data_IF_201117001134
#
_entry.id   IF_201117001134
#
_cell.length_a   1.000
_cell.length_b   1.000
_cell.length_c   1.000
_cell.angle_alpha   90.00
_cell.angle_beta   90.00
_cell.angle_gamma   90.00
#
_symmetry.space_group_name_H-M   'P 1'
#
loop_
_entity.id
_entity.type
_entity.pdbx_description
1 polymer ?
#
# COMPACT_ATOMS: atom_id res chain seq x y z
N UNK A 1 -13.38 -10.34 16.29
CA UNK A 1 -13.31 -9.55 15.37
C UNK A 1 -12.41 -9.24 14.67
N UNK A 2 -12.14 -9.03 13.66
CA UNK A 2 -10.25 -8.50 13.28
C UNK A 2 -11.01 -7.01 12.48
N UNK A 3 -10.26 -5.71 13.68
CA UNK A 3 -10.40 -4.65 13.81
C UNK A 3 -10.05 -3.92 12.78
N UNK A 4 -10.53 -3.17 11.87
CA UNK A 4 -9.88 -2.25 11.04
C UNK A 4 -8.52 -1.41 11.24
N UNK A 5 -8.38 -1.67 12.45
CA UNK A 5 -6.91 -0.96 13.01
C UNK A 5 -6.03 -1.84 12.37
N UNK A 6 -6.14 -3.72 12.49
CA UNK A 6 -5.13 -4.20 12.19
C UNK A 6 -4.70 -4.38 10.55
N UNK A 7 -5.97 -4.05 9.93
CA UNK A 7 -5.94 -3.73 8.46
C UNK A 7 -4.59 -2.98 7.91
N UNK A 8 -5.12 -1.03 9.18
CA UNK A 8 -4.51 0.19 8.58
C UNK A 8 -3.00 -0.09 9.14
N UNK A 9 -2.76 -1.08 9.98
CA UNK A 9 -1.26 -1.01 11.03
C UNK A 9 -0.65 -2.23 9.60
N UNK A 10 -1.14 -2.97 9.42
CA UNK A 10 -0.56 -4.17 8.26
C UNK A 10 -0.68 -3.36 6.87
N UNK A 11 -1.11 -2.57 6.63
CA UNK A 11 -0.86 -1.76 5.40
C UNK A 11 0.08 -0.57 5.42
N UNK A 12 -0.03 -0.21 6.59
CA UNK A 12 1.07 1.10 6.88
C UNK A 12 2.48 0.76 7.07
N UNK A 13 2.79 -0.69 7.61
CA UNK A 13 4.12 -1.67 7.48
C UNK A 13 4.49 -1.96 6.05
N UNK A 14 3.69 -2.57 5.47
CA UNK A 14 3.46 -2.87 3.75
C UNK A 14 4.31 -1.81 2.95
N UNK A 15 3.24 -0.58 3.25
CA UNK A 15 4.09 0.48 2.14
C UNK A 15 5.07 1.48 2.63
N UNK A 16 5.37 1.55 3.96
CA UNK A 16 6.66 1.89 4.22
C UNK A 16 7.98 1.19 3.52
N UNK A 17 6.95 -0.36 3.68
CA UNK A 17 8.58 -1.18 3.33
C UNK A 17 8.52 -1.14 1.78
N UNK A 18 7.47 -1.01 1.25
CA UNK A 18 7.84 -0.71 -0.17
C UNK A 18 8.44 0.53 -0.44
N UNK A 19 8.30 1.65 0.27
CA UNK A 19 9.13 3.02 0.16
C UNK A 19 10.01 2.87 0.47
N UNK A 20 10.85 2.77 1.67
CA UNK A 20 12.12 2.07 2.04
C UNK A 20 12.49 0.81 2.29
N UNK A 21 12.68 -0.27 2.58
CA UNK A 21 12.95 -1.52 2.51
C UNK A 21 12.03 -2.61 1.48
N UNK A 22 12.17 -2.37 0.32
CA UNK A 22 11.57 -2.89 -0.94
C UNK A 22 12.55 -4.48 -0.84
N UNK A 23 13.29 -5.17 -0.58
CA UNK A 23 13.61 -6.22 -0.72
C UNK A 23 12.96 -7.43 0.96
N UNK A 24 12.22 -6.69 1.93
CA UNK A 24 11.83 -7.36 2.88
C UNK A 24 10.20 -7.85 2.39
N UNK A 25 9.76 -7.37 0.78
CA UNK A 25 8.82 -7.75 0.70
C UNK A 25 9.21 -8.89 -0.99
N UNK A 26 8.30 -9.66 -1.04
CA UNK A 26 8.11 -10.31 -1.56
C UNK A 26 8.18 -9.72 -3.29
N UNK A 27 9.02 -9.92 -4.34
CA UNK A 27 9.21 -9.69 -5.59
C UNK A 27 7.70 -9.29 -6.18
N UNK A 28 7.21 -10.39 -6.85
CA UNK A 28 5.77 -10.27 -7.43
C UNK A 28 4.93 -9.12 -6.99
N UNK A 29 4.97 -9.10 -5.17
CA UNK A 29 4.07 -8.16 -4.21
C UNK A 29 4.89 -6.44 -4.82
N UNK A 30 5.83 -6.52 -4.93
CA UNK A 30 6.71 -5.48 -5.11
C UNK A 30 6.64 -4.39 -6.79
N UNK A 31 6.13 -5.80 -7.54
CA UNK A 31 5.99 -5.20 -8.83
C UNK A 31 4.47 -4.81 -8.79
N UNK A 32 3.70 -5.76 -8.45
CA UNK A 32 2.06 -5.20 -8.39
C UNK A 32 1.88 -3.81 -7.71
N UNK A 33 2.61 -3.91 -6.66
CA UNK A 33 2.06 -2.33 -5.50
C UNK A 33 2.47 -1.05 -6.39
N UNK A 34 3.79 -1.16 -7.62
CA UNK A 34 4.55 -0.30 -8.18
C UNK A 34 3.81 -0.27 -9.53
N UNK A 35 2.85 -1.41 -10.08
CA UNK A 35 1.78 -0.98 -11.03
C UNK A 35 0.31 -0.37 -10.40
N UNK A 36 0.40 -0.74 -9.17
CA UNK A 36 -1.02 0.09 -9.21
C UNK A 36 -0.97 1.12 -8.83
N UNK A 37 0.53 1.96 -8.16
CA UNK A 37 0.87 3.16 -7.81
C UNK A 37 0.62 4.01 -9.13
N UNK A 38 1.24 3.88 -9.94
CA UNK A 38 1.02 4.36 -11.63
C UNK A 38 2.38 5.62 -11.27
N UNK A 39 3.19 5.34 -10.68
CA UNK A 39 4.16 7.05 -9.48
C UNK A 39 5.34 6.71 -10.52
N UNK A 40 6.08 7.92 -10.72
CA UNK A 40 7.73 8.02 -11.13
C UNK A 40 8.57 7.39 -10.27
N UNK A 41 9.02 6.82 -10.62
CA UNK A 41 10.03 5.99 -9.79
C UNK A 41 11.21 6.73 -9.09
N UNK A 42 11.48 8.01 -10.03
CA UNK A 42 11.98 8.86 -9.78
C UNK A 42 11.77 9.48 -8.24
N UNK A 43 10.56 9.58 -8.11
CA UNK A 43 9.93 10.60 -7.05
C UNK A 43 10.13 9.62 -5.90
N UNK A 44 9.77 8.45 -5.71
CA UNK A 44 10.34 7.70 -4.65
C UNK A 44 11.54 7.39 -4.03
N UNK A 45 12.42 7.40 -5.18
CA UNK A 45 14.21 7.57 -5.09
C UNK A 45 14.56 8.95 -4.59
N UNK A 46 13.78 9.91 -4.89
CA UNK A 46 14.16 11.35 -4.75
C UNK A 46 13.68 11.19 -2.82
N UNK A 47 12.52 10.74 -2.46
CA UNK A 47 11.90 10.46 -0.96
C UNK A 47 13.05 9.89 -0.43
N UNK A 48 13.71 8.98 -1.08
CA UNK A 48 14.77 7.57 -0.41
C UNK A 48 15.71 8.65 -0.23
N UNK A 49 16.41 9.78 -0.92
CA UNK A 49 17.46 10.35 -1.00
C UNK A 49 17.38 11.30 -0.08
N UNK A 50 16.11 11.90 0.09
CA UNK A 50 15.91 12.81 1.40
C UNK A 50 15.88 11.87 2.28
N UNK A 51 15.74 10.84 2.97
CA UNK A 51 15.42 10.27 4.04
C UNK A 51 16.67 10.19 4.46
N UNK A 52 17.92 9.53 3.38
CA UNK A 52 19.26 9.50 4.05
C UNK A 52 20.50 10.51 3.58
N UNK A 53 19.64 11.84 3.38
CA UNK A 53 20.12 12.92 3.37
C UNK A 53 21.29 12.90 2.22
N UNK A 54 20.94 11.90 0.89
CA UNK A 54 22.11 11.91 0.10
C UNK A 54 21.65 13.37 -0.97
N UNK A 55 20.08 13.47 -0.72
CA UNK A 55 19.31 14.96 -1.35
C UNK A 55 19.07 15.65 -0.37
N UNK A 56 19.58 16.59 -0.24
CA UNK A 56 19.29 17.71 0.98
C UNK A 56 19.33 18.97 0.79
N UNK A 57 17.69 19.91 1.10
CA UNK A 57 17.55 20.66 0.73
C UNK A 57 18.52 21.76 1.04
N UNK A 58 18.37 23.24 0.08
CA UNK A 58 19.58 24.26 0.70
C UNK A 58 20.81 23.56 0.08
N UNK A 59 21.38 22.31 -0.34
CA UNK A 59 23.11 22.20 -0.37
C UNK A 59 22.90 21.31 -2.22
N UNK A 60 23.97 21.80 -2.55
CA UNK A 60 24.45 20.74 -4.03
C UNK A 60 25.22 19.87 -3.27
N UNK A 61 24.27 18.84 -3.66
CA UNK A 61 24.98 17.12 -3.74
C UNK A 61 24.86 16.69 -4.78
N UNK A 62 25.11 17.04 -5.98
CA UNK A 62 24.70 16.66 -7.13
C UNK A 62 23.39 15.93 -7.54
N UNK A 63 22.72 15.86 -6.74
CA UNK A 63 21.21 15.05 -7.04
C UNK A 63 20.48 16.00 -7.78
N UNK A 64 20.37 16.85 -8.10
CA UNK A 64 19.62 17.94 -8.94
C UNK A 64 19.09 17.21 -10.20
N UNK A 65 20.42 16.57 -11.01
CA UNK A 65 19.29 15.65 -12.05
C UNK A 65 18.09 15.09 -11.81
N UNK A 66 18.35 14.49 -11.02
CA UNK A 66 17.05 13.22 -10.34
C UNK A 66 15.67 13.59 -10.43
N UNK A 67 15.68 14.70 -10.29
CA UNK A 67 13.81 15.30 -10.12
C UNK A 67 14.33 15.92 -11.86
N UNK A 68 15.28 17.40 -11.47
CA UNK A 68 15.52 17.67 -13.09
C UNK A 68 15.04 17.12 -14.17
N UNK A 69 15.33 15.71 -14.29
CA UNK A 69 14.88 14.82 -15.61
C UNK A 69 13.58 14.74 -15.50
N UNK A 70 12.75 14.44 -14.37
CA UNK A 70 11.85 13.99 -14.52
C UNK A 70 10.23 15.50 -14.11
N UNK A 71 11.34 16.35 -14.62
CA UNK A 71 10.74 17.60 -14.37
C UNK A 71 10.61 17.89 -16.26
N UNK A 72 11.62 17.55 -16.75
CA UNK A 72 11.67 17.61 -17.80
C UNK A 72 10.67 16.74 -18.47
N UNK A 73 10.82 15.54 -17.82
CA UNK A 73 9.75 14.35 -18.81
C UNK A 73 7.96 14.45 -18.54
N UNK A 74 7.78 15.84 -17.89
CA UNK A 74 6.27 15.76 -17.99
C UNK A 74 6.00 17.38 -18.07
N UNK A 75 7.06 17.92 -18.75
CA UNK A 75 6.57 19.26 -19.46
C UNK A 75 6.93 20.54 -18.31
N UNK A 76 7.59 20.49 -17.07
CA UNK A 76 8.20 21.32 -15.97
C UNK A 76 9.05 22.09 -16.02
N UNK A 77 9.70 23.09 -15.34
CA UNK A 77 11.05 23.53 -15.36
C UNK A 77 11.59 22.89 -14.57
N UNK A 78 13.14 22.41 -15.05
CA UNK A 78 14.52 21.55 -14.87
C UNK A 78 14.26 22.16 -13.22
N UNK A 79 14.69 23.46 -13.45
CA UNK A 79 15.58 23.86 -11.93
C UNK A 79 14.49 23.88 -10.59
N UNK A 80 13.08 23.30 -11.02
CA UNK A 80 11.86 22.60 -9.78
C UNK A 80 12.30 21.93 -9.00
N UNK A 81 13.01 21.18 -9.67
CA UNK A 81 13.90 19.71 -9.25
C UNK A 81 14.75 19.73 -8.55
N UNK A 82 16.10 20.78 -8.80
CA UNK A 82 17.04 21.27 -8.28
C UNK A 82 16.82 21.94 -6.51
N UNK A 83 17.22 21.26 -5.26
CA UNK A 83 17.04 21.62 -4.53
C UNK A 83 17.42 22.42 -3.73
N UNK A 84 18.47 23.21 -4.37
CA UNK A 84 19.31 24.34 -3.86
C UNK A 84 18.32 25.95 -4.41
N UNK A 85 17.79 25.40 -5.30
CA UNK A 85 16.65 26.53 -5.93
C UNK A 85 15.55 26.66 -5.42
N UNK A 86 15.01 25.36 -5.04
CA UNK A 86 13.07 25.11 -5.15
C UNK A 86 13.38 24.35 -3.54
N UNK A 87 12.73 24.84 -2.67
CA UNK A 87 12.51 24.70 -1.29
C UNK A 87 10.92 24.83 -0.73
N UNK A 88 10.11 24.32 -0.31
CA UNK A 88 10.23 22.63 -0.93
C UNK A 88 9.77 22.53 -2.03
N UNK A 89 9.78 21.53 -2.84
CA UNK A 89 9.38 20.89 -3.95
C UNK A 89 8.10 21.38 -4.31
N UNK A 90 7.64 21.99 -5.25
CA UNK A 90 6.57 22.02 -6.01
C UNK A 90 5.48 20.67 -5.45
N UNK A 91 4.30 21.02 -5.42
CA UNK A 91 3.50 20.12 -5.70
C UNK A 91 3.13 19.06 -7.45
N UNK A 92 3.13 20.19 -8.17
CA UNK A 92 3.17 19.69 -9.85
C UNK A 92 4.17 18.99 -9.53
N UNK A 93 5.61 18.81 -9.39
CA UNK A 93 6.76 17.91 -9.51
C UNK A 93 5.67 16.74 -8.54
N UNK A 94 5.01 16.32 -7.43
CA UNK A 94 4.18 15.24 -6.68
C UNK A 94 3.38 14.57 -7.49
N UNK A 95 2.89 15.27 -8.58
CA UNK A 95 1.65 14.95 -9.26
C UNK A 95 1.89 14.71 -10.51
N UNK A 96 3.25 14.75 -10.76
CA UNK A 96 3.96 14.54 -12.28
C UNK A 96 3.21 15.09 -12.91
N UNK A 97 3.30 16.47 -13.17
CA UNK A 97 2.64 18.15 -14.16
C UNK A 97 1.56 18.04 -14.08
N UNK A 98 0.54 17.53 -13.19
CA UNK A 98 -1.07 17.48 -13.26
C UNK A 98 -1.74 18.66 -12.49
N UNK A 99 -0.96 19.73 -12.35
CA UNK A 99 -1.35 21.00 -12.13
C UNK A 99 -0.68 20.60 -10.30
N UNK A 100 -1.45 21.75 -9.86
CA UNK A 100 -1.10 22.24 -8.22
C UNK A 100 -1.97 21.74 -7.25
N UNK A 101 -2.97 21.19 -7.61
CA UNK A 101 -4.13 21.20 -6.68
C UNK A 101 -4.33 19.69 -6.51
N UNK A 102 -4.17 19.82 -4.77
CA UNK A 102 -3.81 18.27 -4.41
C UNK A 102 -5.48 17.58 -4.06
N UNK A 103 -6.65 17.84 -4.31
CA UNK A 103 -7.47 17.52 -4.42
C UNK A 103 -8.04 16.98 -5.65
N UNK A 104 -7.50 17.60 -6.84
CA UNK A 104 -7.83 17.07 -8.07
C UNK A 104 -7.09 15.82 -8.43
N UNK A 105 -5.67 16.21 -8.10
CA UNK A 105 -4.66 14.73 -8.13
C UNK A 105 -4.73 13.78 -7.41
N UNK A 106 -5.78 13.93 -6.27
CA UNK A 106 -6.04 12.75 -5.40
C UNK A 106 -7.36 12.02 -5.70
N UNK A 107 -8.71 12.79 -6.82
CA UNK A 107 -9.68 12.27 -7.47
C UNK A 107 -9.16 11.76 -8.43
N UNK A 108 -8.27 12.48 -9.04
CA UNK A 108 -7.72 11.80 -10.33
C UNK A 108 -7.18 10.60 -10.26
N UNK A 109 -6.29 10.20 -9.68
CA UNK A 109 -5.70 9.46 -8.59
C UNK A 109 -6.71 8.09 -8.52
N UNK A 110 -7.88 8.54 -7.56
CA UNK A 110 -9.14 7.59 -7.66
C UNK A 110 -9.34 6.83 -8.96
N UNK A 111 -9.88 7.73 -9.79
CA UNK A 111 -10.78 7.34 -10.98
C UNK A 111 -9.47 6.41 -11.67
N UNK A 112 -8.67 7.14 -11.63
CA UNK A 112 -7.83 6.16 -12.97
C UNK A 112 -7.43 4.70 -12.24
N UNK A 113 -7.42 4.54 -10.99
CA UNK A 113 -7.11 3.61 -10.16
C UNK A 113 -8.52 2.48 -10.32
N UNK A 114 -9.22 3.50 -9.93
CA UNK A 114 -10.32 2.67 -10.19
C UNK A 114 -11.04 2.42 -11.14
N UNK A 115 -10.49 2.78 -12.64
CA UNK A 115 -10.95 2.30 -13.84
C UNK A 115 -10.09 0.42 -14.19
N UNK A 116 -8.84 1.04 -13.49
CA UNK A 116 -7.66 -0.01 -13.79
C UNK A 116 -8.07 -1.12 -12.78
N UNK A 117 -8.86 -0.70 -11.52
CA UNK A 117 -8.89 -2.35 -10.56
C UNK A 117 -10.22 -2.61 -10.82
N UNK A 118 -11.14 -1.91 -11.79
CA UNK A 118 -12.43 -2.83 -12.73
C UNK A 118 -12.16 -3.38 -13.78
N UNK A 119 -11.15 -3.09 -14.39
CA UNK A 119 -10.60 -3.76 -15.58
C UNK A 119 -10.18 -5.49 -15.28
N UNK A 120 -9.23 -5.53 -13.59
CA UNK A 120 -8.96 -6.55 -13.32
C UNK A 120 -10.25 -7.57 -12.55
N UNK A 121 -11.22 -6.68 -11.67
CA UNK A 121 -12.45 -7.62 -10.93
C UNK A 121 -13.48 -7.71 -12.22
N UNK A 122 -13.56 -7.02 -12.60
CA UNK A 122 -14.98 -7.19 -13.50
C UNK A 122 -14.72 -8.04 -14.08
N UNK A 123 -13.98 -8.82 -14.94
CA UNK A 123 -13.98 -10.09 -15.63
C UNK A 123 -13.97 -11.19 -14.40
N UNK A 124 -13.33 -11.50 -14.02
CA UNK A 124 -12.88 -12.15 -12.26
C UNK A 124 -14.72 -12.63 -12.19
N UNK A 125 -15.37 -11.44 -11.71
CA UNK A 125 -16.39 -11.28 -10.62
C UNK A 125 -17.70 -12.27 -12.16
N UNK A 126 -18.06 -11.90 -13.28
CA UNK A 126 -18.64 -12.01 -14.17
C UNK A 126 -18.61 -13.93 -14.45
N UNK A 127 -16.97 -14.19 -14.61
CA UNK A 127 -16.43 -15.18 -14.86
C UNK A 127 -17.48 -16.29 -14.35
N UNK A 128 -16.94 -16.26 -12.54
CA UNK A 128 -17.47 -16.39 -11.18
C UNK A 128 -19.33 -17.09 -11.56
N UNK A 129 -19.77 -15.92 -12.40
CA UNK A 129 -21.29 -15.63 -12.95
C UNK A 129 -21.51 -16.81 -13.47
N UNK A 130 -20.64 -17.34 -14.60
CA UNK A 130 -21.15 -17.84 -15.80
C UNK A 130 -21.55 -19.20 -15.28
N UNK A 131 -21.56 -19.64 -13.86
CA UNK A 131 -21.59 -21.23 -13.56
C UNK A 131 -23.03 -21.05 -13.15
N UNK A 132 -23.78 -19.78 -12.59
CA UNK A 132 -25.11 -19.85 -12.17
C UNK A 132 -25.75 -18.74 -12.63
N UNK A 133 -26.38 -18.50 -13.86
CA UNK A 133 -26.39 -17.00 -14.27
C UNK A 133 -27.64 -16.94 -13.75
N UNK A 134 -27.89 -16.09 -13.34
CA UNK A 134 -29.21 -14.74 -12.54
C UNK A 134 -29.00 -13.67 -12.87
N UNK A 135 -29.99 -13.02 -13.25
CA UNK A 135 -29.91 -11.17 -13.59
C UNK A 135 -29.39 -10.48 -11.78
N UNK A 136 -30.34 -10.69 -11.14
CA UNK A 136 -29.73 -10.69 -9.80
C UNK A 136 -28.39 -10.57 -8.91
N UNK A 137 -28.17 -11.71 -9.76
CA UNK A 137 -26.56 -12.00 -9.20
C UNK A 137 -25.40 -11.18 -10.26
N UNK A 138 -25.87 -11.27 -11.50
CA UNK A 138 -24.74 -10.06 -12.33
C UNK A 138 -25.32 -8.34 -11.71
N UNK A 139 -26.31 -7.93 -11.21
CA UNK A 139 -26.25 -6.65 -10.74
C UNK A 139 -25.19 -6.82 -9.22
N UNK A 140 -25.34 -7.67 -8.43
CA UNK A 140 -24.86 -8.15 -7.23
C UNK A 140 -23.06 -8.30 -7.36
N UNK A 141 -22.77 -8.84 -8.71
CA UNK A 141 -21.30 -8.68 -9.03
C UNK A 141 -20.77 -8.25 -9.85
N UNK A 142 -21.52 -6.83 -10.46
CA UNK A 142 -21.10 -5.12 -10.84
C UNK A 142 -20.90 -4.39 -9.53
N UNK A 143 -21.91 -4.55 -8.70
CA UNK A 143 -21.95 -3.59 -7.65
C UNK A 143 -20.86 -3.97 -6.78
N UNK A 144 -20.05 -5.67 -7.12
CA UNK A 144 -18.90 -5.98 -5.48
C UNK A 144 -17.88 -5.57 -6.30
N UNK A 145 -17.81 -5.73 -7.70
CA UNK A 145 -16.63 -5.55 -8.66
C UNK A 145 -16.36 -3.57 -8.48
N UNK A 146 -17.63 -2.91 -8.41
CA UNK A 146 -17.09 -1.62 -8.31
C UNK A 146 -16.81 -1.18 -7.01
N UNK A 147 -17.43 -2.08 -6.36
CA UNK A 147 -17.15 -1.49 -4.30
C UNK A 147 -15.46 -2.12 -4.06
N UNK A 148 -15.27 -3.19 -4.73
CA UNK A 148 -13.60 -3.61 -4.55
C UNK A 148 -12.62 -2.72 -5.26
N UNK A 149 -13.34 -2.02 -6.26
CA UNK A 149 -12.15 -1.23 -6.95
C UNK A 149 -12.59 0.54 -6.43
N UNK A 150 -13.51 0.89 -5.81
CA UNK A 150 -13.93 1.59 -5.03
C UNK A 150 -12.67 1.81 -3.92
N UNK A 151 -12.89 0.77 -3.32
CA UNK A 151 -11.86 0.43 -1.96
C UNK A 151 -10.50 0.54 -2.85
N UNK A 152 -9.30 -0.19 -3.54
CA UNK A 152 -8.71 0.54 -4.06
C UNK A 152 -8.45 1.76 -4.60
N UNK A 153 -9.09 2.36 -5.60
CA UNK A 153 -9.10 3.75 -5.63
C UNK A 153 -9.11 4.35 -4.57
N UNK A 154 -9.63 4.49 -3.88
CA UNK A 154 -9.54 5.40 -2.46
C UNK A 154 -8.37 4.97 -1.54
N UNK A 155 -8.09 3.82 -1.70
CA UNK A 155 -6.62 3.23 -1.06
C UNK A 155 -5.49 4.25 -1.61
N UNK A 156 -5.66 4.04 -3.05
CA UNK A 156 -4.28 5.29 -3.59
C UNK A 156 -4.87 6.72 -3.42
N UNK A 157 -5.94 7.06 -3.86
CA UNK A 157 -6.06 8.08 -3.26
C UNK A 157 -5.60 9.19 -1.97
N UNK A 158 -6.02 7.90 -0.82
CA UNK A 158 -5.84 8.68 -0.03
C UNK A 158 -4.31 8.49 0.87
N UNK A 159 -3.70 7.83 0.11
CA UNK A 159 -2.24 8.14 0.31
C UNK A 159 -1.56 8.68 -0.38
N UNK A 160 -1.73 9.37 -1.46
CA UNK A 160 -1.64 10.57 -2.29
C UNK A 160 -1.82 11.78 -1.61
N UNK A 161 -2.92 12.11 -1.34
CA UNK A 161 -3.96 13.05 -0.59
C UNK A 161 -2.93 13.04 0.61
N UNK A 162 -2.69 12.18 1.40
CA UNK A 162 -1.73 12.14 2.86
C UNK A 162 -0.57 12.46 2.50
N UNK A 163 0.05 12.25 1.52
CA UNK A 163 1.66 13.13 1.05
C UNK A 163 1.48 14.36 1.07
N UNK A 164 0.50 15.22 0.50
CA UNK A 164 0.24 15.78 0.25
C UNK A 164 -0.54 16.77 0.99
N UNK A 165 -0.81 16.67 2.15
CA UNK A 165 -1.66 16.97 3.20
C UNK A 165 -0.55 17.41 3.96
N UNK A 166 0.06 16.19 4.47
CA UNK A 166 1.83 16.78 5.38
C UNK A 166 2.12 17.36 5.10
N UNK A 167 2.83 17.61 3.60
CA UNK A 167 3.47 18.62 2.84
C UNK A 167 3.36 19.91 2.82
N UNK A 168 1.56 20.12 2.25
CA UNK A 168 1.17 21.46 1.95
C UNK A 168 0.50 21.88 3.79
N UNK A 169 0.01 21.18 4.01
CA UNK A 169 -1.38 22.09 5.41
C UNK A 169 -0.56 21.56 6.43
N UNK A 170 -0.45 20.43 7.00
CA UNK A 170 -0.59 19.99 8.05
C UNK A 170 1.23 19.90 8.84
N UNK A 171 2.12 19.24 8.03
CA UNK A 171 3.53 19.14 8.45
C UNK A 171 4.08 20.77 8.73
N UNK A 172 3.90 21.81 7.62
CA UNK A 172 4.30 23.11 8.00
C UNK A 172 3.76 24.02 9.18
N UNK A 173 2.38 23.80 9.97
CA UNK A 173 1.79 24.37 10.80
C UNK A 173 2.49 23.49 12.16
N UNK A 174 2.58 21.99 12.06
CA UNK A 174 3.48 21.50 13.29
C UNK A 174 4.92 21.30 13.32
N UNK A 175 5.92 21.87 12.78
CA UNK A 175 6.77 21.38 12.43
C UNK A 175 7.50 22.29 11.95
N UNK A 176 7.20 23.59 11.36
CA UNK A 176 7.50 24.90 10.81
C UNK A 176 8.12 24.84 9.33
N UNK A 177 8.82 25.71 9.03
CA UNK A 177 8.75 26.49 7.74
C UNK A 177 10.38 25.85 7.47
N UNK A 178 11.26 25.56 8.40
CA UNK A 178 12.51 25.88 8.19
C UNK A 178 12.91 24.73 7.30
N UNK A 179 13.96 24.69 6.56
CA UNK A 179 15.00 23.73 5.51
C UNK A 179 14.85 22.52 6.30
N UNK A 180 14.93 22.36 7.29
CA UNK A 180 15.57 20.74 8.50
C UNK A 180 14.06 20.53 8.31
N UNK A 181 13.05 21.28 8.66
CA UNK A 181 12.04 20.92 8.89
C UNK A 181 10.81 20.42 6.92
N UNK A 182 11.48 20.83 6.37
CA UNK A 182 11.36 20.47 5.11
C UNK A 182 11.44 18.91 4.90
N UNK A 183 12.96 19.04 4.74
CA UNK A 183 13.86 17.71 4.89
C UNK A 183 12.96 16.88 5.45
N UNK A 184 13.08 16.85 6.60
CA UNK A 184 12.03 15.72 7.60
C UNK A 184 10.84 15.41 7.14
N UNK A 185 10.11 16.30 6.55
CA UNK A 185 8.54 16.25 6.02
C UNK A 185 9.01 15.04 4.64
N UNK A 186 9.77 15.68 3.78
CA UNK A 186 9.83 14.69 2.45
C UNK A 186 10.84 13.41 2.90
N UNK A 187 11.80 13.44 4.04
CA UNK A 187 12.46 12.10 4.35
C UNK A 187 11.99 11.31 4.63
N UNK A 188 10.21 11.47 5.32
CA UNK A 188 9.90 10.70 6.06
C UNK A 188 8.50 10.76 5.93
N UNK A 189 7.95 11.78 6.98
CA UNK A 189 6.72 12.30 7.71
C UNK A 189 5.52 12.07 6.33
N UNK A 190 5.76 12.45 5.15
CA UNK A 190 4.61 12.47 4.63
C UNK A 190 4.39 11.61 3.71
N UNK A 191 5.46 10.71 3.31
CA UNK A 191 5.23 8.60 3.00
C UNK A 191 4.48 8.18 4.71
N UNK A 192 4.63 8.23 6.03
CA UNK A 192 4.39 7.73 7.23
C UNK A 192 2.88 8.06 6.97
N UNK A 193 2.41 9.24 6.97
CA UNK A 193 0.83 10.10 6.80
C UNK A 193 0.18 9.32 5.68
N UNK A 194 0.56 9.05 4.55
CA UNK A 194 0.25 8.42 3.93
C UNK A 194 0.06 6.99 3.83
N UNK A 195 0.87 6.54 4.34
CA UNK A 195 0.91 5.06 4.74
C UNK A 195 -0.47 4.70 5.84
N UNK A 196 -0.33 5.66 6.70
CA UNK A 196 -1.62 5.56 7.85
C UNK A 196 -3.01 5.48 7.22
N UNK A 197 -3.09 6.81 6.33
CA UNK A 197 -4.48 6.59 5.88
C UNK A 197 -5.07 5.94 5.15
N UNK A 198 -4.00 5.75 3.66
CA UNK A 198 -4.32 4.54 2.93
C UNK A 198 -5.47 3.38 3.17
N UNK A 199 -5.02 2.72 4.89
CA UNK A 199 -5.38 1.61 4.56
C UNK A 199 -7.24 2.11 5.42
N UNK A 200 -7.58 3.29 5.80
CA UNK A 200 -8.96 3.17 6.27
C UNK A 200 -9.65 3.03 5.00
N UNK A 201 -9.52 3.05 3.47
CA UNK A 201 -10.60 2.74 2.38
C UNK A 201 -11.07 1.34 2.63
N UNK A 202 -10.52 0.59 3.44
CA UNK A 202 -11.31 -1.15 3.83
C UNK A 202 -12.48 -0.53 4.69
N UNK A 203 -13.16 0.20 5.10
CA UNK A 203 -14.26 1.13 5.79
C UNK A 203 -15.36 1.02 4.60
N UNK A 204 -14.60 0.84 3.04
CA UNK A 204 -15.60 0.79 1.86
C UNK A 204 -16.51 -0.39 1.90
N UNK A 205 -15.21 -1.63 2.49
CA UNK A 205 -15.65 -2.91 1.98
C UNK A 205 -16.78 -3.76 3.04
N UNK A 206 -17.51 -4.49 2.52
CA UNK A 206 -18.18 -5.19 3.74
C UNK A 206 -17.57 -5.80 5.15
N UNK A 207 -18.25 -6.48 5.95
CA UNK A 207 -17.34 -6.44 6.77
C UNK A 207 -17.43 -8.20 7.06
N UNK A 208 -17.18 -9.01 5.60
CA UNK A 208 -16.87 -10.15 6.01
C UNK A 208 -15.90 -9.87 4.92
N UNK A 209 -15.83 -9.38 4.32
CA UNK A 209 -14.49 -8.97 3.01
C UNK A 209 -13.22 -8.33 3.21
N UNK A 210 -13.23 -7.18 4.67
CA UNK A 210 -12.51 -6.72 5.72
C UNK A 210 -11.87 -7.89 6.63
N UNK A 211 -12.59 -9.32 6.91
CA UNK A 211 -12.04 -9.81 8.02
C UNK A 211 -10.83 -10.60 6.84
N UNK A 212 -11.40 -11.03 5.64
CA UNK A 212 -10.39 -11.61 4.35
C UNK A 212 -9.28 -11.05 4.16
N UNK A 213 -9.63 -9.77 4.29
CA UNK A 213 -8.36 -9.02 3.67
C UNK A 213 -7.19 -8.72 4.71
N UNK A 214 -7.71 -8.36 5.93
CA UNK A 214 -7.25 -7.93 7.01
C UNK A 214 -6.16 -9.55 7.17
N UNK A 215 -6.87 -10.81 7.36
CA UNK A 215 -5.77 -12.28 7.22
C UNK A 215 -4.89 -12.07 6.05
N UNK A 216 -5.11 -11.60 5.14
CA UNK A 216 -4.21 -11.46 3.94
C UNK A 216 -3.50 -10.63 3.84
N UNK A 217 -3.35 -9.38 4.07
CA UNK A 217 -2.52 -8.64 4.47
C UNK A 217 -1.51 -8.73 5.67
N UNK A 218 -2.30 -8.99 6.90
CA UNK A 218 -1.09 -9.39 8.05
C UNK A 218 -0.22 -10.36 8.27
N UNK A 219 -0.37 -11.46 7.99
CA UNK A 219 0.88 -12.31 7.80
C UNK A 219 2.09 -11.76 6.92
N UNK A 220 1.35 -10.94 5.65
CA UNK A 220 2.78 -10.16 4.71
C UNK A 220 3.55 -9.15 5.34
N UNK A 221 2.43 -8.15 6.63
CA UNK A 221 3.01 -7.35 7.13
C UNK A 221 4.09 -7.86 8.48
N UNK A 222 3.56 -8.94 8.82
CA UNK A 222 4.30 -9.27 9.65
C UNK A 222 5.92 -10.01 9.45
N UNK A 223 5.97 -10.65 7.87
CA UNK A 223 7.17 -11.08 7.29
C UNK A 223 8.01 -10.28 6.85
N UNK A 224 7.33 -8.67 7.22
CA UNK A 224 8.72 -7.32 7.19
C UNK A 224 9.39 -7.50 7.94
N UNK A 225 8.57 -7.38 9.51
CA UNK A 225 9.39 -7.49 10.93
C UNK A 225 10.21 -9.09 11.32
N UNK A 226 9.99 -9.77 10.70
CA UNK A 226 10.81 -11.14 10.88
C UNK A 226 11.39 -11.17 9.87
N UNK A 227 12.73 -11.59 10.12
CA UNK A 227 13.52 -12.21 9.24
C UNK A 227 13.31 -13.08 8.13
N UNK A 228 13.60 -12.62 7.51
CA UNK A 228 13.46 -14.11 5.50
C UNK A 228 14.02 -15.55 6.14
N UNK A 229 15.47 -15.43 6.90
CA UNK A 229 15.59 -16.58 6.93
C UNK A 229 16.88 -16.18 8.51
N UNK A 230 16.12 -17.30 9.48
CA UNK A 230 16.64 -17.15 10.43
C UNK A 230 18.37 -17.76 10.47
N UNK A 231 19.16 -17.66 11.42
CA UNK A 231 20.09 -18.66 11.09
C UNK A 231 19.87 -20.25 12.20
N UNK A 232 20.78 -21.02 11.43
CA UNK A 232 20.26 -22.38 12.11
C UNK A 232 20.49 -22.30 13.50
N UNK A 233 21.16 -22.01 14.01
CA UNK A 233 20.92 -22.15 15.91
C UNK A 233 19.75 -21.63 16.90
N UNK A 234 18.85 -20.69 15.58
CA UNK A 234 17.44 -19.96 16.12
C UNK A 234 16.27 -20.55 15.15
N UNK A 235 16.61 -21.77 14.29
CA UNK A 235 15.82 -22.03 13.53
C UNK A 235 14.55 -22.46 14.71
N UNK A 236 14.45 -23.24 15.35
CA UNK A 236 13.87 -23.78 16.28
C UNK A 236 12.81 -23.45 16.92
N UNK A 237 12.94 -21.63 16.72
CA UNK A 237 11.72 -20.65 16.91
C UNK A 237 10.65 -20.69 15.80
N UNK A 238 11.20 -21.04 14.13
CA UNK A 238 10.30 -21.14 13.42
C UNK A 238 9.58 -22.64 13.23
N UNK A 239 10.30 -23.45 13.94
CA UNK A 239 9.70 -25.14 13.71
C UNK A 239 8.73 -24.99 15.04
N UNK A 240 8.85 -24.10 16.10
CA UNK A 240 8.11 -24.48 17.36
C UNK A 240 6.75 -23.06 16.58
N UNK A 241 6.84 -22.20 16.41
CA UNK A 241 6.25 -21.58 15.57
C UNK A 241 5.16 -22.08 14.80
N UNK A 242 5.63 -22.96 13.54
CA UNK A 242 4.73 -23.82 12.46
C UNK A 242 4.49 -25.36 13.73
N UNK A 243 4.59 -25.92 14.65
CA UNK A 243 4.45 -26.72 15.20
C UNK A 243 3.45 -26.19 15.93
N UNK A 244 3.15 -25.33 16.23
CA UNK A 244 2.10 -24.50 17.52
C UNK A 244 1.02 -23.98 16.57
N UNK A 245 1.24 -23.65 15.31
CA UNK A 245 0.45 -23.37 14.58
C UNK A 245 -0.54 -24.29 13.55
N UNK A 246 0.34 -25.40 13.58
CA UNK A 246 -0.77 -26.97 12.43
C UNK A 246 -1.05 -27.59 14.13
N UNK A 247 -1.15 -27.14 15.70
CA UNK A 247 -1.19 -28.05 16.37
C UNK A 247 -2.57 -27.26 16.46
N UNK A 248 -2.72 -26.14 16.62
CA UNK A 248 -4.20 -25.24 16.74
C UNK A 248 -4.83 -25.91 15.76
N UNK A 249 -4.37 -25.87 14.43
CA UNK A 249 -5.62 -25.82 13.03
C UNK A 249 -6.03 -27.31 13.18
N UNK A 250 -5.03 -28.26 13.68
CA UNK A 250 -5.35 -29.88 13.96
C UNK A 250 -6.64 -30.01 14.84
N UNK A 251 -6.47 -29.20 16.37
CA UNK A 251 -7.29 -29.55 17.15
C UNK A 251 -8.68 -28.61 17.18
N UNK A 252 -8.70 -27.59 16.14
CA UNK A 252 -9.82 -26.99 15.64
C UNK A 252 -10.60 -27.64 15.04
N UNK A 253 -9.72 -28.17 13.95
CA UNK A 253 -10.40 -29.73 12.78
C UNK A 253 -11.30 -30.60 13.08
N UNK A 254 -10.58 -30.74 14.13
CA UNK A 254 -10.69 -32.00 15.47
C UNK A 254 -12.47 -31.60 16.15
N UNK A 255 -12.09 -30.78 17.18
CA UNK A 255 -13.01 -30.08 18.18
C UNK A 255 -14.10 -29.21 17.62
N UNK A 256 -13.92 -28.73 16.67
CA UNK A 256 -14.68 -27.46 16.37
C UNK A 256 -14.88 -27.60 14.74
N UNK A 257 -14.83 -28.47 13.96
CA UNK A 257 -14.40 -27.95 12.59
C UNK A 257 -15.29 -27.13 11.64
N UNK A 258 -16.41 -26.85 12.02
CA UNK A 258 -17.17 -25.65 11.54
C UNK A 258 -15.77 -24.12 11.57
N UNK A 259 -14.85 -24.31 12.30
CA UNK A 259 -13.69 -23.07 12.33
C UNK A 259 -13.22 -23.23 11.04
N UNK A 260 -13.17 -24.22 10.53
CA UNK A 260 -12.12 -24.51 9.85
C UNK A 260 -12.08 -24.39 8.19
N UNK A 261 -12.32 -22.91 7.73
CA UNK A 261 -13.01 -23.08 6.20
C UNK A 261 -12.38 -23.43 5.41
N UNK A 262 -13.25 -23.31 3.69
CA UNK A 262 -12.82 -23.77 2.75
C UNK A 262 -11.96 -25.24 2.20
N UNK A 263 -11.27 -25.23 1.40
CA UNK A 263 -10.45 -26.25 0.77
C UNK A 263 -9.56 -27.18 1.73
N UNK A 264 -8.72 -26.53 3.18
CA UNK A 264 -8.48 -27.05 4.18
C UNK A 264 -9.47 -27.27 5.11
N UNK A 265 -10.52 -27.12 5.38
CA UNK A 265 -11.61 -27.91 6.20
C UNK A 265 -12.14 -29.25 5.20
N UNK A 266 -12.04 -28.84 3.74
CA UNK A 266 -12.81 -30.14 3.63
C UNK A 266 -11.75 -31.12 3.06
N UNK A 267 -10.47 -31.17 3.48
CA UNK A 267 -9.56 -31.75 3.23
C UNK A 267 -9.11 -32.81 4.31
N UNK A 268 -9.32 -31.74 5.84
CA UNK A 268 -8.94 -32.03 7.04
C UNK A 268 -10.51 -32.60 8.04
N UNK A 269 -11.30 -31.94 7.43
CA UNK A 269 -12.84 -33.37 7.81
C UNK A 269 -12.71 -34.39 6.93
N UNK A 270 -12.34 -34.64 5.64
CA UNK A 270 -11.78 -35.95 5.15
C UNK A 270 -11.22 -37.05 5.90
N UNK A 271 -9.28 -36.41 5.96
CA UNK A 271 -8.83 -36.92 6.18
C UNK A 271 -8.95 -37.14 7.76
N UNK A 272 -9.15 -36.61 8.64
CA UNK A 272 -9.84 -36.98 10.34
C UNK A 272 -11.04 -37.37 10.49
N UNK A 273 -11.72 -37.58 9.31
CA UNK A 273 -12.65 -38.65 9.88
C UNK A 273 -12.37 -40.21 10.26
N UNK A 274 -12.31 -40.86 11.24
CA UNK A 274 -11.89 -41.96 12.14
C UNK A 274 -13.24 -42.34 12.35
#
# INVERSE_FOLDING_TARGET
MIDPVSFVASCALIMWAWFYAPDNLPRAYNKWITSAAHVDIRLIEALRRCRTRELSYGKDTGQASLLGSMCADHDLPHEWGDPCKTIPFPCEIVHMGRGPSCEYHAWRRFWLSWKWSMYTYLPLALALQLRKPNRNSLRSALFSAARSSAFLGTYIALFYYGVCLTRTRIGPRLLGKDVACWQNIDGGYCVGVGCFLCGWSVLIETANRRKDMALFVAPRALAILLPRQYEIKVQWRETLAFALSTAVVFTCARENPRRVRGMLGGILGLTMKE
#
